data_IF_701078227662
#
_entry.id   IF_701078227662
#
_cell.length_a   1.000
_cell.length_b   1.000
_cell.length_c   1.000
_cell.angle_alpha   90.00
_cell.angle_beta   90.00
_cell.angle_gamma   90.00
#
_symmetry.space_group_name_H-M   'P 1'
#
loop_
_entity.id
_entity.type
_entity.pdbx_description
1 polymer ?
#
# COMPACT_ATOMS: atom_id res chain seq x y z
N UNK A 1 -4.46 -22.62 -0.99
CA UNK A 1 -2.69 -21.60 -0.82
C UNK A 1 -2.83 -22.11 1.15
N UNK A 2 -3.76 -21.58 1.89
CA UNK A 2 -3.44 -21.93 3.18
C UNK A 2 -3.08 -20.48 4.14
N UNK A 3 -3.38 -19.38 2.94
CA UNK A 3 -3.67 -18.21 3.25
C UNK A 3 -4.41 -17.41 3.94
N UNK A 4 -4.61 -16.21 4.77
CA UNK A 4 -5.53 -15.33 4.99
C UNK A 4 -5.64 -14.23 4.13
N UNK A 5 -7.16 -13.89 4.08
CA UNK A 5 -7.18 -12.57 2.94
C UNK A 5 -7.30 -11.33 3.65
N UNK A 6 -6.52 -9.89 3.61
CA UNK A 6 -7.16 -9.15 4.67
C UNK A 6 -6.72 -7.81 3.65
N UNK A 7 -7.91 -6.90 4.01
CA UNK A 7 -8.05 -5.55 2.81
C UNK A 7 -7.37 -4.95 4.04
N UNK A 8 -6.52 -4.00 3.43
CA UNK A 8 -5.86 -2.83 4.42
C UNK A 8 -6.67 -1.64 3.07
N UNK A 9 -6.90 -0.71 3.64
CA UNK A 9 -7.91 0.66 2.94
C UNK A 9 -7.54 1.92 3.32
N UNK A 10 -7.29 2.94 2.78
CA UNK A 10 -6.97 4.25 2.72
C UNK A 10 -8.10 4.99 3.71
N UNK A 11 -9.45 4.48 3.32
CA UNK A 11 -10.50 4.57 3.83
C UNK A 11 -10.73 5.14 5.10
N UNK A 12 -11.53 5.84 5.61
CA UNK A 12 -12.35 6.58 6.83
C UNK A 12 -12.68 4.80 7.61
N UNK A 13 -12.18 5.10 9.14
CA UNK A 13 -12.96 4.11 9.89
C UNK A 13 -14.47 3.81 9.93
N UNK A 14 -15.05 5.55 9.11
CA UNK A 14 -16.64 5.32 9.02
C UNK A 14 -17.10 4.35 7.72
N UNK A 15 -15.94 4.46 6.84
CA UNK A 15 -16.21 3.72 5.62
C UNK A 15 -16.22 2.05 5.65
N UNK A 16 -15.99 1.90 7.04
CA UNK A 16 -15.40 0.34 6.90
C UNK A 16 -16.96 -0.73 7.02
N UNK A 17 -17.49 -0.34 7.35
CA UNK A 17 -18.86 -1.23 7.17
C UNK A 17 -19.35 -1.79 5.96
N UNK A 18 -19.76 -0.11 5.79
CA UNK A 18 -20.01 -0.11 3.84
C UNK A 18 -19.27 -1.07 2.88
N UNK A 19 -17.86 -0.94 3.52
CA UNK A 19 -16.78 -1.70 2.61
C UNK A 19 -16.69 -2.81 2.61
N UNK A 20 -17.19 -3.71 3.74
CA UNK A 20 -17.11 -4.51 3.93
C UNK A 20 -18.60 -5.63 3.67
N UNK A 21 -20.08 -4.51 3.61
CA UNK A 21 -20.99 -4.87 2.92
C UNK A 21 -20.64 -5.26 1.75
N UNK A 22 -20.19 -4.50 1.24
CA UNK A 22 -20.33 -4.33 -0.42
C UNK A 22 -19.00 -5.84 -0.94
N UNK A 23 -18.16 -6.26 -0.26
CA UNK A 23 -16.90 -7.02 -0.45
C UNK A 23 -17.81 -8.44 -0.16
N UNK A 24 -18.48 -8.83 1.16
CA UNK A 24 -19.27 -9.88 1.42
C UNK A 24 -20.30 -9.81 0.35
N UNK A 25 -20.86 -8.96 -0.41
CA UNK A 25 -21.99 -9.05 -1.22
C UNK A 25 -21.31 -9.78 -2.70
N UNK A 26 -19.97 -9.36 -2.88
CA UNK A 26 -18.72 -9.52 -4.50
C UNK A 26 -18.14 -10.77 -4.36
N UNK A 27 -17.50 -10.75 -2.93
CA UNK A 27 -16.43 -11.82 -2.75
C UNK A 27 -16.83 -12.43 -1.50
N UNK A 28 -18.38 -12.97 -1.22
CA UNK A 28 -18.59 -13.71 -0.30
C UNK A 28 -17.59 -14.47 0.43
N UNK A 29 -16.89 -14.94 1.66
CA UNK A 29 -16.17 -15.43 2.28
C UNK A 29 -14.42 -15.55 1.54
N UNK A 30 -14.28 -14.73 0.91
CA UNK A 30 -12.88 -14.75 -0.03
C UNK A 30 -12.00 -14.19 0.90
N UNK A 31 -12.68 -12.57 1.75
CA UNK A 31 -11.94 -11.90 2.97
C UNK A 31 -12.19 -11.69 4.30
N UNK A 32 -10.88 -12.49 5.10
CA UNK A 32 -10.90 -12.05 6.49
C UNK A 32 -12.08 -10.93 7.15
N UNK A 33 -11.19 -9.80 6.91
CA UNK A 33 -11.73 -8.49 7.27
C UNK A 33 -11.02 -7.17 6.67
N UNK A 34 -11.65 -6.25 6.79
CA UNK A 34 -11.02 -4.82 6.53
C UNK A 34 -10.48 -4.03 7.26
N UNK A 35 -9.37 -3.39 7.01
CA UNK A 35 -8.85 -2.39 8.18
C UNK A 35 -8.44 -1.31 7.40
N UNK A 36 -9.09 -0.58 7.94
CA UNK A 36 -9.25 1.36 7.62
C UNK A 36 -7.76 1.76 7.97
N UNK A 37 -6.63 2.46 7.68
CA UNK A 37 -5.90 3.25 7.97
C UNK A 37 -5.72 4.76 8.26
N UNK A 38 -7.16 5.04 7.58
CA UNK A 38 -7.91 6.68 7.02
C UNK A 38 -7.00 7.78 6.39
N UNK A 39 -7.17 8.66 5.70
CA UNK A 39 -6.67 9.57 4.50
C UNK A 39 -6.26 10.57 5.49
N UNK A 40 -6.95 11.08 6.53
CA UNK A 40 -7.22 12.35 7.24
C UNK A 40 -6.86 12.00 8.67
N UNK A 41 -5.92 12.61 9.91
CA UNK A 41 -5.57 12.79 10.93
C UNK A 41 -6.46 12.19 12.27
N UNK A 42 -6.60 11.10 12.27
CA UNK A 42 -7.59 10.08 13.56
C UNK A 42 -6.79 10.60 14.85
N UNK A 43 -7.22 11.74 15.69
CA UNK A 43 -6.59 12.21 16.40
C UNK A 43 -7.20 11.22 18.11
N UNK A 44 -6.46 10.53 18.62
CA UNK A 44 -6.75 9.54 19.53
C UNK A 44 -5.76 10.40 20.93
N UNK A 45 -7.50 10.18 21.89
CA UNK A 45 -6.80 11.05 23.10
C UNK A 45 -6.58 10.15 23.92
N UNK A 46 -5.76 9.48 24.65
CA UNK A 46 -5.30 8.98 25.82
C UNK A 46 -4.41 9.95 27.10
N UNK A 47 -5.36 9.88 27.83
CA UNK A 47 -4.63 10.48 29.21
C UNK A 47 -4.16 12.13 29.36
N UNK A 48 -4.83 12.67 28.34
CA UNK A 48 -4.82 14.10 28.11
C UNK A 48 -3.09 14.59 27.26
N UNK A 49 -2.73 13.38 26.41
CA UNK A 49 -2.09 13.47 25.30
C UNK A 49 -2.67 13.28 24.02
N UNK A 50 -2.38 14.42 23.16
CA UNK A 50 -2.95 14.04 22.17
C UNK A 50 -1.95 13.27 21.09
N UNK A 51 -2.49 12.39 20.76
CA UNK A 51 -1.65 11.03 20.35
C UNK A 51 -2.55 10.79 18.68
N UNK A 52 -1.63 11.78 17.69
CA UNK A 52 -1.91 11.17 16.23
C UNK A 52 -1.00 9.97 16.06
N UNK A 53 -2.24 9.03 16.17
CA UNK A 53 -1.97 7.90 15.34
C UNK A 53 -2.03 7.36 13.79
N UNK A 54 -1.41 7.99 12.98
CA UNK A 54 -1.48 7.20 11.47
C UNK A 54 -1.11 6.02 11.57
N UNK A 55 -2.00 5.11 11.30
CA UNK A 55 -1.60 3.50 11.38
C UNK A 55 -1.27 3.41 9.61
N UNK A 56 0.03 3.60 9.05
CA UNK A 56 0.39 3.27 7.74
C UNK A 56 -0.54 1.57 7.72
N UNK A 57 -0.26 1.50 6.24
CA UNK A 57 -0.31 0.36 5.89
C UNK A 57 0.60 -0.66 5.96
N UNK A 58 2.44 0.01 6.23
CA UNK A 58 3.31 -0.93 6.24
C UNK A 58 2.96 -1.09 7.85
N UNK A 59 2.77 -0.47 8.52
CA UNK A 59 2.48 -0.44 10.00
C UNK A 59 1.06 -2.02 10.67
N UNK A 60 0.14 -1.85 9.89
CA UNK A 60 -1.20 -2.91 9.60
C UNK A 60 -0.35 -4.39 8.95
N UNK A 61 0.69 -4.37 8.06
CA UNK A 61 1.51 -4.86 8.07
C UNK A 61 2.25 -6.06 8.72
N UNK A 62 2.96 -5.06 9.46
CA UNK A 62 3.60 -5.50 10.82
C UNK A 62 2.81 -6.12 12.25
N UNK A 63 2.06 -5.09 12.08
CA UNK A 63 0.77 -5.56 13.03
C UNK A 63 0.20 -7.64 12.75
N UNK A 64 0.01 -7.58 11.86
CA UNK A 64 -0.45 -8.99 11.13
C UNK A 64 0.55 -9.94 10.59
N UNK A 65 1.13 -9.46 10.95
CA UNK A 65 2.82 -10.49 10.50
C UNK A 65 2.18 -10.98 8.77
N UNK A 66 1.96 -10.09 8.12
CA UNK A 66 1.76 -10.01 6.59
C UNK A 66 2.57 -10.51 6.09
N UNK A 67 2.24 -12.04 5.37
CA UNK A 67 3.98 -12.41 4.12
C UNK A 67 4.01 -11.58 3.18
N UNK A 68 2.97 -11.42 2.30
CA UNK A 68 2.95 -10.61 1.27
C UNK A 68 2.04 -9.69 1.54
N UNK A 69 2.63 -8.02 0.60
CA UNK A 69 1.48 -6.94 0.68
C UNK A 69 1.41 -7.18 -1.12
N UNK A 70 -0.56 -6.61 -1.42
CA UNK A 70 -0.56 -6.36 -2.66
C UNK A 70 -0.90 -5.46 -2.74
N UNK A 71 -0.20 -4.37 -3.29
CA UNK A 71 -0.64 -2.67 -3.69
C UNK A 71 -0.22 -1.97 -4.71
N UNK A 72 -1.03 -1.41 -5.18
CA UNK A 72 -0.79 -0.65 -6.72
C UNK A 72 -0.13 1.29 -6.78
N UNK A 73 0.17 1.03 -5.36
CA UNK A 73 0.54 2.12 -4.66
C UNK A 73 1.88 2.28 -4.63
N UNK A 74 3.17 2.70 -5.77
CA UNK A 74 4.71 2.46 -5.46
C UNK A 74 5.02 3.07 -4.32
N UNK A 75 4.57 3.99 -3.37
CA UNK A 75 4.87 4.64 -2.19
C UNK A 75 4.12 3.85 -0.71
N UNK A 76 3.58 3.08 -1.22
CA UNK A 76 3.10 2.41 -0.08
C UNK A 76 3.93 1.05 -0.04
N UNK A 77 4.25 0.48 -1.20
CA UNK A 77 5.45 -0.86 -1.61
C UNK A 77 6.79 0.00 -1.16
N UNK A 78 6.90 0.88 -1.05
CA UNK A 78 8.74 1.05 -0.56
C UNK A 78 8.30 1.30 1.00
N UNK A 79 7.49 2.10 1.48
CA UNK A 79 7.51 2.12 2.57
C UNK A 79 7.28 0.94 3.77
N UNK A 80 6.15 -0.33 3.22
CA UNK A 80 6.31 -1.46 3.58
C UNK A 80 7.50 -2.31 3.12
N UNK A 81 8.40 -2.27 2.18
CA UNK A 81 9.16 -3.04 1.56
C UNK A 81 10.86 -2.49 2.69
N UNK A 82 11.04 -1.25 2.68
CA UNK A 82 12.05 -0.77 3.35
C UNK A 82 11.51 -0.08 4.88
N UNK A 83 11.23 -0.35 5.25
CA UNK A 83 10.80 -0.23 6.58
C UNK A 83 11.40 -1.08 7.35
N UNK A 84 11.27 -1.02 8.84
CA UNK A 84 11.89 -1.72 10.06
C UNK A 84 11.21 -3.13 10.11
N UNK A 85 10.24 -3.20 9.87
CA UNK A 85 9.81 -4.75 9.44
C UNK A 85 9.67 -4.97 7.54
N UNK A 86 10.45 -4.98 6.63
CA UNK A 86 10.28 -5.30 5.26
C UNK A 86 9.14 -6.37 4.80
N UNK A 87 8.27 -6.16 4.62
CA UNK A 87 7.18 -7.00 4.00
C UNK A 87 7.59 -6.93 2.37
N UNK A 88 7.52 -8.38 1.54
CA UNK A 88 7.57 -8.87 0.33
C UNK A 88 6.51 -8.07 -0.22
N UNK A 89 6.68 -6.98 -1.20
CA UNK A 89 5.62 -6.42 -2.41
C UNK A 89 5.33 -6.87 -3.59
N UNK A 90 4.09 -7.45 -3.62
CA UNK A 90 3.83 -7.74 -4.94
C UNK A 90 3.09 -6.01 -5.76
N UNK A 91 3.97 -5.47 -6.30
CA UNK A 91 3.31 -4.02 -6.63
C UNK A 91 2.40 -4.44 -8.20
N UNK A 92 1.24 -3.79 -8.06
CA UNK A 92 0.12 -4.66 -9.12
C UNK A 92 -0.53 -3.56 -9.82
N UNK A 93 -0.68 -4.14 -10.99
CA UNK A 93 -1.57 -3.33 -12.56
C UNK A 93 -0.09 -2.81 -13.57
N UNK A 94 -0.69 -2.01 -14.09
CA UNK A 94 -0.04 -1.15 -15.30
C UNK A 94 -0.86 0.60 -15.01
N UNK A 95 -0.48 0.74 -13.80
CA UNK A 95 -1.09 2.01 -13.57
C UNK A 95 -0.19 3.42 -13.14
N UNK A 96 -0.13 4.21 -13.54
CA UNK A 96 0.59 5.14 -13.63
C UNK A 96 1.25 5.66 -12.08
N UNK A 97 0.78 5.94 -11.06
CA UNK A 97 1.14 5.73 -9.83
C UNK A 97 1.28 4.81 -8.99
N UNK A 98 2.21 3.24 -10.14
CA UNK A 98 2.76 2.42 -9.35
C UNK A 98 4.18 2.78 -10.48
N UNK A 99 4.36 3.53 -11.12
CA UNK A 99 5.54 3.86 -11.67
C UNK A 99 6.53 4.76 -11.44
N UNK A 100 5.31 5.52 -10.17
CA UNK A 100 6.01 6.92 -9.52
C UNK A 100 6.16 6.39 -8.42
N UNK A 101 6.98 7.42 -7.50
CA UNK A 101 7.53 8.16 -6.36
C UNK A 101 7.30 9.80 -5.89
N UNK A 102 6.17 10.21 -5.34
CA UNK A 102 6.36 11.15 -5.20
C UNK A 102 7.60 11.77 -4.05
N UNK A 103 8.69 12.39 -4.54
CA UNK A 103 9.47 13.04 -3.49
C UNK A 103 9.31 14.16 -3.35
N UNK A 104 8.22 13.86 -2.04
CA UNK A 104 7.76 15.24 -1.28
C UNK A 104 8.21 15.21 -0.57
N UNK A 105 8.90 16.59 0.36
CA UNK A 105 10.48 16.58 1.24
C UNK A 105 9.51 16.86 2.64
N UNK A 106 8.24 17.48 2.55
CA UNK A 106 7.28 17.53 3.66
C UNK A 106 6.48 17.59 3.34
N UNK A 107 5.28 17.22 4.50
CA UNK A 107 3.48 17.51 4.28
C UNK A 107 3.26 18.81 3.67
N UNK A 108 3.72 19.64 3.80
CA UNK A 108 3.60 21.13 3.50
C UNK A 108 3.70 21.43 1.39
N UNK A 109 4.63 20.40 1.05
CA UNK A 109 4.90 20.45 -0.18
C UNK A 109 4.04 19.23 -0.91
N UNK A 110 3.01 18.39 -0.22
CA UNK A 110 1.93 18.41 -1.07
C UNK A 110 0.63 19.50 -1.90
N UNK A 111 1.53 19.45 -3.28
CA UNK A 111 0.84 20.33 -4.13
C UNK A 111 -0.17 19.08 -5.02
N UNK A 112 -1.16 19.60 -5.32
CA UNK A 112 -2.30 18.85 -6.10
C UNK A 112 -1.71 18.76 -7.70
N UNK A 113 -1.65 18.36 -8.38
CA UNK A 113 -1.42 17.86 -9.45
C UNK A 113 -1.34 18.96 -10.74
N UNK A 114 -2.36 19.92 -10.47
CA UNK A 114 -2.73 21.07 -11.21
C UNK A 114 -1.87 22.30 -10.41
N UNK A 115 -1.84 22.61 -9.08
CA UNK A 115 -1.16 23.05 -8.59
C UNK A 115 0.76 22.84 -9.05
N UNK A 116 1.27 21.74 -8.79
CA UNK A 116 2.41 21.22 -9.34
C UNK A 116 2.76 21.55 -10.98
N UNK A 117 1.61 21.23 -12.20
CA UNK A 117 1.91 21.45 -13.17
C UNK A 117 1.91 23.51 -13.62
N UNK A 118 1.47 23.85 -12.51
CA UNK A 118 1.15 25.52 -12.70
C UNK A 118 2.74 26.16 -12.12
N UNK A 119 3.36 25.49 -11.18
CA UNK A 119 4.49 25.97 -10.70
C UNK A 119 5.43 24.97 -11.62
N UNK A 120 5.78 24.45 -12.27
CA UNK A 120 6.67 23.90 -13.26
C UNK A 120 6.80 24.15 -14.60
N UNK A 121 5.81 24.97 -14.81
CA UNK A 121 5.54 26.15 -15.88
C UNK A 121 5.74 25.06 -17.63
N UNK A 122 4.72 24.16 -17.32
CA UNK A 122 4.50 22.90 -18.82
C UNK A 122 5.57 22.12 -18.54
N UNK A 123 6.70 21.99 -17.76
CA UNK A 123 7.42 20.59 -17.49
C UNK A 123 7.20 19.53 -16.90
N UNK A 124 7.10 18.70 -17.93
CA UNK A 124 6.54 17.29 -17.53
C UNK A 124 7.28 16.33 -16.64
N UNK A 125 7.22 16.97 -15.32
CA UNK A 125 7.72 16.66 -13.61
C UNK A 125 7.87 15.25 -13.94
N UNK A 126 6.73 14.67 -13.90
CA UNK A 126 6.17 13.34 -13.63
C UNK A 126 7.08 12.76 -14.39
N UNK A 127 7.42 12.66 -15.13
CA UNK A 127 8.67 11.76 -16.06
C UNK A 127 9.74 11.55 -15.32
N UNK A 128 10.15 12.57 -14.43
CA UNK A 128 11.33 12.16 -13.30
C UNK A 128 11.36 11.66 -12.47
N UNK A 129 10.01 11.57 -11.91
CA UNK A 129 9.69 10.40 -10.55
C UNK A 129 9.29 9.08 -11.37
N UNK A 130 10.00 8.62 -12.17
CA UNK A 130 9.66 7.56 -12.77
C UNK A 130 11.01 6.38 -11.54
N UNK A 131 10.64 5.23 -11.33
CA UNK A 131 12.01 4.08 -10.79
C UNK A 131 11.40 2.67 -11.90
N UNK A 132 12.40 1.94 -11.39
CA UNK A 132 13.16 0.63 -12.19
C UNK A 132 12.64 0.11 -10.87
N UNK A 133 12.73 -1.25 -11.24
CA UNK A 133 12.73 -2.55 -10.25
C UNK A 133 13.60 -3.32 -10.79
N UNK A 134 14.15 -4.10 -10.60
CA UNK A 134 14.31 -4.45 -8.83
C UNK A 134 15.08 -3.65 -8.01
N UNK A 135 14.97 -2.90 -7.15
CA UNK A 135 15.27 -2.03 -6.29
C UNK A 135 16.19 -3.04 -5.29
N UNK A 136 18.02 -2.02 -5.24
CA UNK A 136 18.71 -2.76 -3.81
C UNK A 136 18.17 -3.11 -2.20
N UNK A 137 18.09 -4.09 -2.37
CA UNK A 137 17.66 -4.05 -0.95
C UNK A 137 16.26 -4.69 -0.28
N UNK A 138 15.40 -3.99 -1.45
CA UNK A 138 14.03 -3.84 -1.04
C UNK A 138 13.44 -5.64 -2.30
N UNK A 139 12.25 -5.94 -1.15
CA UNK A 139 11.29 -6.97 -1.81
C UNK A 139 10.48 -6.89 -2.88
N UNK A 140 10.37 -5.95 -3.51
CA UNK A 140 9.77 -5.65 -4.85
C UNK A 140 9.34 -5.77 -6.10
N UNK A 141 8.45 -6.69 -5.95
CA UNK A 141 8.10 -7.71 -7.44
C UNK A 141 6.86 -7.04 -8.57
N UNK A 142 6.80 -6.69 -9.45
CA UNK A 142 5.81 -6.63 -10.34
C UNK A 142 4.95 -7.49 -10.58
N UNK A 143 3.75 -7.25 -10.63
CA UNK A 143 2.43 -8.34 -11.36
C UNK A 143 1.47 -7.34 -11.75
N UNK A 144 1.58 -7.61 -13.14
CA UNK A 144 0.67 -7.20 -14.04
C UNK A 144 -1.08 -7.59 -14.14
N UNK A 145 -1.51 -8.70 -13.57
CA UNK A 145 -2.86 -10.10 -13.94
C UNK A 145 -2.57 -10.27 -12.51
N UNK A 146 -3.78 -10.57 -11.75
CA UNK A 146 -4.16 -11.48 -10.90
C UNK A 146 -3.40 -12.69 -10.75
N UNK A 147 -3.19 -13.68 -12.17
CA UNK A 147 -2.79 -14.62 -12.36
C UNK A 147 -1.04 -14.63 -12.29
N UNK A 148 -0.70 -13.51 -12.26
CA UNK A 148 1.30 -13.91 -11.54
C UNK A 148 0.74 -13.57 -10.78
N UNK A 149 0.19 -12.79 -9.85
CA UNK A 149 0.39 -12.34 -8.10
C UNK A 149 -0.03 -14.00 -7.65
N UNK A 150 -0.89 -14.77 -8.27
CA UNK A 150 -1.36 -16.52 -8.04
C UNK A 150 0.14 -17.45 -8.06
N UNK A 151 0.84 -17.14 -9.38
CA UNK A 151 1.66 -17.76 -9.86
C UNK A 151 3.02 -17.29 -8.91
N UNK A 152 3.40 -16.24 -8.56
CA UNK A 152 4.43 -15.87 -7.94
C UNK A 152 4.24 -16.66 -6.02
N UNK A 153 2.73 -16.85 -5.84
CA UNK A 153 2.97 -17.05 -4.67
C UNK A 153 2.61 -18.48 -4.54
N UNK A 154 2.96 -18.96 -5.13
CA UNK A 154 2.66 -20.27 -5.63
C UNK A 154 3.95 -21.29 -5.46
N UNK A 155 4.83 -20.49 -6.66
CA UNK A 155 6.46 -20.11 -6.60
C UNK A 155 6.66 -19.94 -5.49
N UNK A 156 6.81 -19.36 -4.73
CA UNK A 156 7.55 -18.64 -3.67
C UNK A 156 6.76 -19.88 -2.31
N UNK A 157 5.73 -20.34 -2.53
CA UNK A 157 5.54 -21.04 -1.33
C UNK A 157 6.23 -22.51 -1.16
N UNK A 158 6.24 -23.16 -2.98
CA UNK A 158 7.35 -24.30 -3.17
C UNK A 158 8.17 -24.69 -2.66
N UNK A 159 8.69 -22.69 -3.13
CA UNK A 159 10.49 -22.65 -2.56
C UNK A 159 10.86 -22.50 -0.91
N UNK A 160 9.59 -22.55 -0.04
CA UNK A 160 9.70 -23.05 0.98
C UNK A 160 9.71 -21.06 2.46
N UNK A 161 9.47 -20.38 1.64
CA UNK A 161 9.81 -18.42 1.87
C UNK A 161 8.78 -18.64 3.49
N UNK A 162 7.68 -19.10 3.60
CA UNK A 162 6.99 -19.17 4.93
C UNK A 162 6.49 -20.46 5.72
N UNK A 163 7.61 -21.54 5.84
CA UNK A 163 7.18 -22.74 6.12
C UNK A 163 8.67 -22.97 7.50
#
# INVERSE_FOLDING_TARGET
MGFKLVVITARSSEERERSLIWIDRHFPGIFETVICTGQSQEVIFEEGHELLTKLSKADVCREINAKVLIDDSAENAFKAAGGPHPVTVLLYGKYNWNRRITHVKSEDEELSHEEKNRVENGREWWKDDEFELPQPGLRIHRTESWDEVVEWVRQAKADGHWE
#
